data_IF_183014041581
#
_entry.id   IF_183014041581
#
_cell.length_a   1.000
_cell.length_b   1.000
_cell.length_c   1.000
_cell.angle_alpha   90.00
_cell.angle_beta   90.00
_cell.angle_gamma   90.00
#
_symmetry.space_group_name_H-M   'P 1'
#
loop_
_entity.id
_entity.type
_entity.pdbx_description
1 polymer ?
#
# COMPACT_ATOMS: atom_id res chain seq x y z
N UNK A 1 13.72 7.22 10.32
CA UNK A 1 13.37 5.96 10.05
C UNK A 1 14.29 5.35 9.14
N UNK A 2 15.19 4.12 9.65
CA UNK A 2 15.88 3.15 8.68
C UNK A 2 14.98 2.22 7.58
N UNK A 3 15.94 2.31 6.64
CA UNK A 3 15.09 1.60 5.30
C UNK A 3 14.43 0.67 5.85
N UNK A 4 15.11 -0.44 6.92
CA UNK A 4 14.91 -1.45 7.46
C UNK A 4 13.16 -1.08 8.23
N UNK A 5 13.35 -0.47 9.14
CA UNK A 5 11.89 -0.05 10.10
C UNK A 5 11.20 0.44 9.16
N UNK A 6 11.30 1.47 8.28
CA UNK A 6 10.33 1.59 6.77
C UNK A 6 9.69 0.47 6.32
N UNK A 7 10.46 -1.09 5.73
CA UNK A 7 9.99 -2.06 5.40
C UNK A 7 9.15 -2.83 6.11
N UNK A 8 9.56 -3.02 7.65
CA UNK A 8 8.72 -3.72 8.47
C UNK A 8 7.36 -2.94 8.61
N UNK A 9 7.34 -1.88 8.37
CA UNK A 9 6.23 -0.82 8.70
C UNK A 9 5.04 -1.40 8.03
N UNK A 10 5.61 -1.76 6.54
CA UNK A 10 5.35 -1.79 5.06
C UNK A 10 4.82 -3.24 5.23
N UNK A 11 5.62 -4.25 6.00
CA UNK A 11 4.69 -5.96 5.96
C UNK A 11 3.63 -5.64 6.70
N UNK A 12 3.77 -4.84 7.72
CA UNK A 12 2.92 -4.81 8.88
C UNK A 12 1.62 -4.35 8.65
N UNK A 13 1.60 -3.74 7.72
CA UNK A 13 0.30 -2.81 7.05
C UNK A 13 -0.62 -3.98 5.64
N UNK A 14 0.66 -3.78 5.04
CA UNK A 14 0.05 -5.62 4.29
C UNK A 14 -0.81 -6.43 5.29
N UNK A 15 -0.10 -6.91 6.18
CA UNK A 15 -0.72 -8.11 6.86
C UNK A 15 -2.30 -7.49 7.70
N UNK A 16 -2.05 -6.02 8.10
CA UNK A 16 -3.35 -5.47 8.82
C UNK A 16 -4.67 -5.44 7.47
N UNK A 17 -4.27 -4.86 6.48
CA UNK A 17 -4.91 -4.63 5.00
C UNK A 17 -5.54 -6.31 4.58
N UNK A 18 -4.52 -7.01 4.22
CA UNK A 18 -5.17 -8.78 4.20
C UNK A 18 -6.32 -8.84 5.44
N UNK A 19 -5.97 -8.38 6.30
CA UNK A 19 -6.53 -8.88 7.76
C UNK A 19 -7.97 -8.25 8.08
N UNK A 20 -8.44 -7.03 7.48
CA UNK A 20 -9.31 -5.81 7.55
C UNK A 20 -10.49 -6.23 6.50
N UNK A 21 -9.64 -6.58 5.27
CA UNK A 21 -10.09 -6.96 3.68
C UNK A 21 -9.98 -8.52 3.67
N UNK A 22 -10.30 -9.43 4.29
CA UNK A 22 -10.46 -10.73 4.23
C UNK A 22 -11.13 -11.21 2.44
N UNK A 23 -11.36 -10.63 2.02
CA UNK A 23 -11.91 -11.06 0.34
C UNK A 23 -10.77 -10.59 -0.86
N UNK A 24 -10.58 -11.01 -1.36
CA UNK A 24 -9.36 -11.52 -2.70
C UNK A 24 -9.57 -9.88 -3.47
N UNK A 25 -11.75 -9.76 -3.47
CA UNK A 25 -12.15 -8.80 -4.54
C UNK A 25 -12.20 -7.34 -3.74
N UNK A 26 -11.79 -7.08 -2.24
CA UNK A 26 -11.44 -6.06 -1.10
C UNK A 26 -9.93 -5.66 -1.62
N UNK A 27 -9.37 -6.42 -1.33
CA UNK A 27 -7.60 -6.12 -1.78
C UNK A 27 -7.11 -7.44 -2.22
N UNK A 28 -5.98 -6.58 -3.03
CA UNK A 28 -5.03 -7.67 -3.75
C UNK A 28 -4.06 -7.31 -3.63
N UNK A 29 -3.08 -7.45 -3.67
CA UNK A 29 -1.81 -7.33 -4.32
C UNK A 29 -0.88 -6.91 -5.57
N UNK A 30 -0.67 -6.11 -6.41
CA UNK A 30 -0.16 -6.36 -7.71
C UNK A 30 0.74 -7.13 -8.03
N UNK A 31 1.77 -7.03 -7.30
CA UNK A 31 3.05 -7.72 -7.62
C UNK A 31 3.71 -8.08 -6.40
N UNK A 32 3.37 -9.58 -6.10
CA UNK A 32 3.78 -10.42 -4.89
C UNK A 32 5.20 -10.72 -4.78
N UNK A 33 5.93 -10.60 -6.39
CA UNK A 33 7.52 -10.64 -6.05
C UNK A 33 8.03 -9.02 -5.22
N UNK A 34 7.97 -8.33 -5.39
CA UNK A 34 8.26 -6.68 -4.63
C UNK A 34 7.75 -6.73 -3.13
N UNK A 35 6.77 -7.98 -2.73
CA UNK A 35 6.49 -8.42 -1.54
C UNK A 35 7.19 -8.94 -1.17
N UNK A 36 7.66 -10.06 -1.78
CA UNK A 36 8.55 -11.77 -1.33
C UNK A 36 10.12 -10.19 -1.28
N UNK A 37 10.46 -9.58 -2.41
CA UNK A 37 11.97 -8.90 -1.87
C UNK A 37 12.04 -7.97 -0.80
N UNK A 38 10.44 -7.32 -0.31
CA UNK A 38 10.77 -6.23 1.01
C UNK A 38 11.06 -7.08 2.02
N UNK A 39 9.83 -8.77 1.97
CA UNK A 39 9.92 -9.36 3.48
C UNK A 39 11.47 -10.00 3.25
N UNK A 40 12.22 -10.65 2.80
CA UNK A 40 13.78 -11.19 1.90
C UNK A 40 14.86 -9.77 2.76
N UNK A 41 14.29 -8.45 2.07
CA UNK A 41 15.22 -7.23 2.68
C UNK A 41 14.78 -7.16 4.33
N UNK A 42 13.66 -7.50 5.06
CA UNK A 42 13.88 -7.33 6.40
C UNK A 42 14.49 -8.48 7.20
N UNK A 43 14.22 -9.73 6.80
CA UNK A 43 14.69 -10.81 6.78
C UNK A 43 16.22 -11.14 7.29
N UNK A 44 16.93 -10.29 6.24
CA UNK A 44 18.27 -10.49 6.00
C UNK A 44 19.33 -9.30 5.95
N UNK A 45 19.97 -8.83 7.00
CA UNK A 45 20.67 -7.50 7.11
C UNK A 45 21.25 -7.39 5.81
N UNK A 46 22.22 -8.20 5.39
CA UNK A 46 23.30 -8.15 3.98
C UNK A 46 22.54 -7.67 2.72
N UNK A 47 21.05 -7.83 3.23
CA UNK A 47 19.95 -7.70 1.21
C UNK A 47 19.57 -5.81 1.36
N UNK A 48 20.10 -5.49 0.03
CA UNK A 48 19.70 -4.08 -0.79
C UNK A 48 18.08 -3.75 -0.08
N UNK A 49 18.50 -2.86 -0.17
CA UNK A 49 16.48 -2.50 -0.29
C UNK A 49 16.23 -2.50 -1.78
N UNK A 50 15.10 -3.17 -2.00
CA UNK A 50 14.69 -3.63 -3.19
C UNK A 50 14.03 -2.47 -3.76
N UNK A 51 14.28 -1.86 -5.15
CA UNK A 51 13.78 -1.11 -6.00
C UNK A 51 12.46 -0.89 -6.62
N UNK A 52 11.86 -2.53 -6.58
CA UNK A 52 10.33 -2.36 -6.69
C UNK A 52 9.58 -1.71 -5.60
N UNK A 53 8.40 -0.91 -5.76
CA UNK A 53 7.68 -0.79 -4.94
C UNK A 53 6.56 -1.29 -5.14
N UNK A 54 6.14 -1.83 -3.50
CA UNK A 54 5.21 -2.86 -3.63
C UNK A 54 3.41 -1.57 -3.71
N UNK A 55 2.85 -2.18 -4.23
CA UNK A 55 1.69 -1.55 -4.67
C UNK A 55 0.48 -2.55 -4.53
N UNK A 56 -0.69 -2.22 -3.64
CA UNK A 56 -2.39 -2.60 -3.78
C UNK A 56 -3.22 -2.37 -4.51
N UNK A 57 -4.05 -3.06 -4.24
CA UNK A 57 -5.38 -2.19 -5.19
C UNK A 57 -6.51 -2.28 -3.84
N UNK A 58 -7.29 -1.69 -3.43
CA UNK A 58 -8.25 -1.56 -2.43
C UNK A 58 -9.72 -1.46 -2.98
N UNK A 59 -10.24 -2.12 -3.06
CA UNK A 59 -11.88 -1.81 -3.65
C UNK A 59 -12.82 -1.97 -2.54
N UNK A 60 -13.27 -0.38 -1.80
CA UNK A 60 -14.50 -0.19 -0.75
C UNK A 60 -15.51 0.34 -0.75
N UNK A 61 -16.14 -0.79 -0.23
CA UNK A 61 -17.97 -0.29 -0.70
C UNK A 61 -18.05 0.19 0.17
N UNK A 62 -18.43 1.80 -0.16
CA UNK A 62 -18.73 2.89 0.95
C UNK A 62 -20.16 2.60 1.65
N UNK A 63 -20.24 3.41 2.78
CA UNK A 63 -21.59 2.99 3.76
C UNK A 63 -22.55 3.29 2.83
N UNK A 64 -22.74 4.68 1.77
CA UNK A 64 -23.62 4.74 0.67
C UNK A 64 -24.10 3.78 0.12
N UNK A 65 -25.74 3.28 -0.15
CA UNK A 65 -25.68 2.08 -0.94
C UNK A 65 -25.84 2.32 -2.15
N UNK A 66 -26.18 3.82 -2.21
CA UNK A 66 -26.15 4.77 -3.76
C UNK A 66 -24.81 5.13 -4.22
N UNK A 67 -23.69 4.83 -3.58
CA UNK A 67 -22.43 5.12 -3.92
C UNK A 67 -21.54 3.73 -4.51
N UNK A 68 -21.00 4.28 -5.62
CA UNK A 68 -19.98 3.27 -6.54
C UNK A 68 -18.88 2.86 -5.39
N UNK A 69 -18.28 1.30 -6.14
CA UNK A 69 -17.21 1.32 -5.31
C UNK A 69 -15.92 1.80 -5.61
N UNK A 70 -15.32 2.18 -4.76
CA UNK A 70 -13.97 3.14 -5.10
C UNK A 70 -12.86 2.11 -4.74
N UNK A 71 -11.98 1.75 -5.83
CA UNK A 71 -10.98 1.45 -6.58
C UNK A 71 -9.66 2.58 -5.94
N UNK A 72 -8.95 1.62 -4.82
CA UNK A 72 -7.69 2.58 -4.47
C UNK A 72 -6.60 2.03 -5.35
N UNK A 73 -5.47 2.61 -5.70
CA UNK A 73 -3.96 1.77 -5.87
C UNK A 73 -3.14 2.96 -5.60
N UNK A 74 -2.83 2.45 -4.81
CA UNK A 74 -1.08 2.92 -4.01
C UNK A 74 0.24 2.32 -4.02
N UNK A 75 1.04 3.06 -3.89
CA UNK A 75 2.70 2.19 -3.82
C UNK A 75 2.76 2.56 -2.37
N UNK A 76 3.52 1.87 -1.92
CA UNK A 76 3.52 1.36 -0.38
C UNK A 76 4.04 2.50 -0.16
N UNK A 77 4.93 3.29 -0.33
CA UNK A 77 6.24 4.15 -0.10
C UNK A 77 5.41 5.42 -0.29
N UNK A 78 4.03 6.03 -0.04
CA UNK A 78 3.40 7.09 0.24
C UNK A 78 3.29 7.07 1.03
N UNK A 79 4.31 8.51 2.41
CA UNK A 79 4.01 8.67 3.09
C UNK A 79 2.53 9.72 3.42
N UNK A 80 1.92 9.71 4.62
CA UNK A 80 0.41 10.22 4.82
C UNK A 80 0.57 11.74 4.61
N UNK A 81 1.90 12.20 4.46
CA UNK A 81 2.38 13.84 3.95
C UNK A 81 2.30 14.19 2.62
N UNK A 82 2.88 12.63 1.51
CA UNK A 82 3.17 12.60 0.26
C UNK A 82 1.71 12.39 0.06
N UNK A 83 0.41 11.73 0.54
CA UNK A 83 -0.31 11.40 0.32
C UNK A 83 -1.48 12.90 0.61
N UNK A 84 -1.18 13.59 1.18
CA UNK A 84 -1.83 15.34 1.31
C UNK A 84 -1.29 16.00 -0.14
N UNK A 85 -0.15 16.05 0.04
CA UNK A 85 0.34 16.97 -1.17
C UNK A 85 -0.24 16.64 -2.61
N UNK A 86 -0.24 15.53 -2.76
CA UNK A 86 -0.85 14.73 -4.19
C UNK A 86 -2.50 14.96 -3.81
N UNK A 87 -2.77 15.15 -3.26
CA UNK A 87 -5.12 15.21 -2.96
C UNK A 87 -4.64 16.92 -3.02
N UNK A 88 -3.88 17.52 -2.59
CA UNK A 88 -4.32 19.08 -2.93
C UNK A 88 -3.77 19.85 -4.52
N UNK A 89 -3.38 18.73 -4.91
CA UNK A 89 -3.04 18.72 -6.35
C UNK A 89 -4.39 18.66 -7.27
N UNK A 90 -5.15 17.49 -6.64
CA UNK A 90 -6.63 17.26 -8.10
C UNK A 90 -7.89 18.15 -7.32
N UNK A 91 -7.46 19.27 -6.59
CA UNK A 91 -8.71 20.09 -6.08
C UNK A 91 -8.61 21.55 -6.41
N UNK A 92 -7.43 22.11 -7.20
CA UNK A 92 -7.09 23.28 -7.77
C UNK A 92 -7.78 22.76 -9.05
N UNK A 93 -8.62 22.30 -9.65
CA UNK A 93 -9.15 22.44 -10.97
C UNK A 93 -10.45 22.16 -11.24
N UNK A 94 -11.47 23.16 -10.50
CA UNK A 94 -12.60 23.56 -10.82
C UNK A 94 -12.67 24.81 -10.69
#
# INVERSE_FOLDING_TARGET
MTNREEAEIQISELDLLSSMFPYEEEFTVTDQLAVAELKHFVENDAAEMPSSKVQFILNVKPEDPNASMVTIIKPFSTSPAELRSKNIFDAELQ
#
